data_IF_409644909993
#
_entry.id   IF_409644909993
#
_cell.length_a   1.000
_cell.length_b   1.000
_cell.length_c   1.000
_cell.angle_alpha   90.00
_cell.angle_beta   90.00
_cell.angle_gamma   90.00
#
_symmetry.space_group_name_H-M   'P 1'
#
loop_
_entity.id
_entity.type
_entity.pdbx_description
1 polymer ?
#
# COMPACT_ATOMS: atom_id res chain seq x y z
N UNK A 1 3.69 12.50 6.96
CA UNK A 1 3.51 11.22 5.86
C UNK A 1 4.89 10.21 5.51
N UNK A 2 5.75 11.52 5.71
CA UNK A 2 7.15 10.72 5.19
C UNK A 2 7.55 9.37 6.05
N UNK A 3 7.86 9.58 7.53
CA UNK A 3 8.13 8.54 8.40
C UNK A 3 6.61 7.20 7.98
N UNK A 4 5.88 7.83 7.99
CA UNK A 4 4.51 6.68 7.53
C UNK A 4 5.38 6.00 6.55
N UNK A 5 5.21 6.36 5.47
CA UNK A 5 5.74 5.76 3.52
C UNK A 5 6.88 4.68 4.19
N UNK A 6 7.63 5.15 4.85
CA UNK A 6 8.81 4.33 5.70
C UNK A 6 8.43 3.10 5.96
N UNK A 7 7.88 3.15 6.96
CA UNK A 7 6.54 2.13 7.80
C UNK A 7 6.50 1.25 7.05
N UNK A 8 5.82 1.76 6.11
CA UNK A 8 4.81 0.83 5.03
C UNK A 8 5.71 -0.08 4.31
N UNK A 9 6.42 1.12 3.74
CA UNK A 9 7.38 0.20 2.81
C UNK A 9 8.35 -0.82 3.51
N UNK A 10 8.77 -0.62 4.49
CA UNK A 10 9.78 -1.66 6.09
C UNK A 10 8.44 -2.83 6.26
N UNK A 11 7.18 -2.39 6.21
CA UNK A 11 6.25 -3.48 6.46
C UNK A 11 6.21 -4.65 4.98
N UNK A 12 6.35 -4.15 3.58
CA UNK A 12 6.03 -4.68 2.79
C UNK A 12 7.64 -5.54 2.56
N UNK A 13 8.46 -5.14 2.96
CA UNK A 13 9.65 -5.53 2.75
C UNK A 13 10.03 -6.71 3.52
N UNK A 14 9.52 -6.75 4.67
CA UNK A 14 9.64 -7.38 5.73
C UNK A 14 8.68 -8.92 5.24
N UNK A 15 7.54 -8.50 4.93
CA UNK A 15 6.30 -9.50 5.02
C UNK A 15 6.98 -10.25 3.25
N UNK A 16 7.54 -9.74 2.73
CA UNK A 16 7.82 -10.10 1.07
C UNK A 16 8.86 -10.91 1.26
N UNK A 17 10.01 -9.87 1.45
CA UNK A 17 11.31 -10.45 2.03
C UNK A 17 11.07 -12.08 2.68
N UNK A 18 10.66 -11.65 3.28
CA UNK A 18 10.20 -13.00 4.08
C UNK A 18 9.68 -14.24 3.59
N UNK A 19 8.82 -13.89 2.76
CA UNK A 19 8.43 -14.81 2.09
C UNK A 19 9.30 -15.50 0.65
N UNK A 20 9.88 -14.26 0.26
CA UNK A 20 10.45 -14.64 -1.05
C UNK A 20 12.28 -15.64 -0.53
N UNK A 21 13.28 -14.81 0.66
CA UNK A 21 14.03 -15.29 1.00
C UNK A 21 13.75 -16.60 1.75
N UNK A 22 13.26 -16.83 2.75
CA UNK A 22 13.12 -17.44 4.00
C UNK A 22 11.56 -18.47 3.78
N UNK A 23 10.95 -18.51 3.27
CA UNK A 23 9.69 -19.31 2.46
C UNK A 23 8.67 -19.05 3.65
N UNK A 24 8.93 -17.89 4.47
CA UNK A 24 7.82 -17.73 5.67
C UNK A 24 6.40 -17.92 5.32
N UNK A 25 5.67 -18.63 5.35
CA UNK A 25 4.15 -18.94 5.39
C UNK A 25 3.27 -18.05 6.40
N UNK A 26 3.76 -17.05 7.28
CA UNK A 26 2.99 -16.03 7.81
C UNK A 26 2.69 -14.97 6.91
N UNK A 27 2.42 -14.80 5.70
CA UNK A 27 2.11 -13.54 5.46
C UNK A 27 0.99 -12.81 5.43
N UNK A 28 -0.28 -14.06 5.31
CA UNK A 28 -1.46 -13.81 6.01
C UNK A 28 -1.61 -13.01 7.16
N UNK A 29 -0.80 -13.20 8.39
CA UNK A 29 -0.78 -12.85 9.69
C UNK A 29 -0.47 -11.91 10.05
N UNK A 30 0.99 -11.73 9.07
CA UNK A 30 1.68 -10.74 9.23
C UNK A 30 0.96 -9.39 8.89
N UNK A 31 0.23 -9.58 7.39
CA UNK A 31 -0.36 -8.52 6.78
C UNK A 31 -1.95 -8.22 7.88
N UNK A 32 -2.25 -8.67 8.17
CA UNK A 32 -3.35 -8.50 9.65
C UNK A 32 -3.29 -7.89 10.53
N UNK A 33 -1.81 -7.99 10.57
CA UNK A 33 -1.57 -7.05 12.17
C UNK A 33 -0.86 -5.57 11.69
N UNK A 34 -0.58 -5.84 10.30
CA UNK A 34 -0.34 -4.51 9.52
C UNK A 34 -1.31 -3.65 9.19
N UNK A 35 -2.83 -4.10 8.88
CA UNK A 35 -3.55 -3.93 8.51
C UNK A 35 -4.48 -2.60 8.98
N UNK A 36 -4.50 -1.80 9.84
CA UNK A 36 -4.42 -0.51 10.96
C UNK A 36 -3.60 0.53 9.98
N UNK A 37 -2.36 0.05 9.78
CA UNK A 37 -1.36 0.98 9.42
C UNK A 37 -1.14 1.53 8.14
N UNK A 38 -1.73 0.29 7.41
CA UNK A 38 -2.05 0.45 5.94
C UNK A 38 -3.20 0.84 5.42
N UNK A 39 -4.21 1.08 6.44
CA UNK A 39 -5.71 1.45 6.06
C UNK A 39 -5.17 3.07 6.42
N UNK A 40 -4.56 3.06 7.27
CA UNK A 40 -4.39 4.85 7.69
C UNK A 40 -3.54 5.59 6.42
N UNK A 41 -2.72 4.79 6.09
CA UNK A 41 -1.96 5.31 5.28
C UNK A 41 -2.84 5.44 3.80
N UNK A 42 -3.41 4.29 3.04
CA UNK A 42 -4.32 4.71 2.22
C UNK A 42 -5.54 5.79 2.10
N UNK A 43 -5.91 5.80 3.95
CA UNK A 43 -6.95 6.83 3.85
C UNK A 43 -6.63 8.46 3.72
N UNK A 44 -5.12 8.38 3.79
CA UNK A 44 -4.95 9.73 3.82
C UNK A 44 -4.63 10.21 2.26
N UNK A 45 -4.43 9.48 0.98
CA UNK A 45 -4.93 9.76 0.10
C UNK A 45 -6.29 9.93 -0.64
N UNK A 46 -7.13 9.34 0.21
CA UNK A 46 -8.54 9.55 0.07
C UNK A 46 -9.35 10.22 0.70
N UNK A 47 -8.70 11.27 0.96
CA UNK A 47 -8.77 12.54 1.84
C UNK A 47 -9.27 13.89 1.79
N UNK A 48 -8.51 13.88 0.11
CA UNK A 48 -8.70 15.08 -0.71
C UNK A 48 -7.30 14.75 -1.53
N UNK A 49 -7.20 16.20 -2.64
CA UNK A 49 -6.21 16.26 -3.56
C UNK A 49 -5.30 16.91 -2.69
N UNK A 50 -4.45 16.27 -2.17
CA UNK A 50 -3.32 16.43 -1.03
C UNK A 50 -2.18 17.30 -1.93
N UNK A 51 -1.76 16.97 -3.24
CA UNK A 51 -0.65 16.85 -4.01
C UNK A 51 -1.25 17.73 -4.70
N UNK A 52 -2.33 18.88 -4.84
CA UNK A 52 -2.74 19.45 -6.12
C UNK A 52 -2.82 19.17 -7.24
N UNK A 53 -3.29 18.05 -7.18
CA UNK A 53 -3.05 17.34 -8.78
C UNK A 53 -4.37 17.74 -10.02
N UNK A 54 -4.32 17.59 -11.31
CA UNK A 54 -5.74 17.89 -11.95
C UNK A 54 -6.77 16.77 -11.66
N UNK A 55 -7.41 17.26 -11.99
CA UNK A 55 -9.36 16.46 -11.13
C UNK A 55 -9.02 15.35 -11.92
N UNK A 56 -8.43 15.00 -13.18
CA UNK A 56 -8.41 13.52 -13.98
C UNK A 56 -7.57 12.87 -13.20
N UNK A 57 -6.23 13.22 -12.59
CA UNK A 57 -4.85 12.54 -12.28
C UNK A 57 -5.36 11.87 -11.08
N UNK A 58 -6.21 12.81 -10.15
CA UNK A 58 -6.56 12.88 -8.93
C UNK A 58 -7.59 11.49 -8.89
N UNK A 59 -8.70 11.77 -9.82
CA UNK A 59 -9.42 9.96 -9.97
C UNK A 59 -9.02 9.28 -9.86
N UNK A 60 -7.71 9.32 -10.76
CA UNK A 60 -7.02 8.09 -11.20
C UNK A 60 -6.60 7.14 -9.83
N UNK A 61 -5.89 8.71 -9.08
CA UNK A 61 -5.24 8.14 -7.76
C UNK A 61 -5.95 7.90 -7.00
N UNK A 62 -7.67 8.35 -6.57
CA UNK A 62 -8.14 7.88 -6.04
C UNK A 62 -8.94 6.37 -6.35
N UNK A 63 -9.23 6.08 -7.30
CA UNK A 63 -9.61 5.04 -7.51
C UNK A 63 -8.38 3.70 -7.71
N UNK A 64 -7.16 4.05 -7.75
CA UNK A 64 -6.16 3.03 -7.73
C UNK A 64 -6.12 2.68 -6.15
N UNK A 65 -6.08 3.81 -5.40
CA UNK A 65 -6.18 3.58 -4.21
C UNK A 65 -7.03 2.69 -3.39
N UNK A 66 -7.70 3.10 -3.99
CA UNK A 66 -9.38 2.54 -3.31
C UNK A 66 -9.41 0.33 -3.85
N UNK A 67 -9.16 0.62 -5.47
CA UNK A 67 -8.85 -0.73 -5.87
C UNK A 67 -7.90 -1.74 -4.87
N UNK A 68 -6.51 -0.73 -4.40
CA UNK A 68 -5.37 -1.58 -3.59
C UNK A 68 -6.09 -2.27 -2.10
N UNK A 69 -6.94 -1.44 -1.66
CA UNK A 69 -7.42 -1.35 -0.77
C UNK A 69 -8.90 -2.49 -0.37
N UNK A 70 -9.06 -2.76 -1.75
CA UNK A 70 -10.32 -3.87 -1.76
C UNK A 70 -9.50 -5.21 -2.08
N UNK A 71 -8.12 -5.20 -2.95
CA UNK A 71 -7.33 -6.39 -3.01
C UNK A 71 -7.07 -6.97 -1.66
N UNK A 72 -6.45 -5.98 -1.08
CA UNK A 72 -6.00 -6.28 0.47
C UNK A 72 -6.86 -6.86 1.59
N UNK A 73 -8.60 -5.90 1.36
CA UNK A 73 -9.04 -7.14 1.82
C UNK A 73 -9.55 -8.34 1.38
N UNK A 74 -9.52 -8.62 0.44
CA UNK A 74 -10.09 -10.08 -0.09
C UNK A 74 -9.08 -10.80 -0.42
N UNK A 75 -7.62 -10.29 -0.17
CA UNK A 75 -6.79 -11.53 0.15
C UNK A 75 -6.64 -11.55 1.61
N UNK A 76 -6.77 -10.89 2.69
CA UNK A 76 -6.90 -11.13 4.14
C UNK A 76 -8.05 -12.20 4.63
N UNK A 77 -9.49 -12.16 3.90
CA UNK A 77 -10.64 -12.87 3.58
C UNK A 77 -10.33 -14.28 3.26
N UNK A 78 -10.07 -13.63 2.14
CA UNK A 78 -9.65 -15.18 1.28
C UNK A 78 -8.70 -16.13 1.49
N UNK A 79 -7.78 -15.99 2.68
CA UNK A 79 -6.59 -16.03 3.11
C UNK A 79 -5.30 -16.36 1.71
N UNK A 80 -5.45 -15.82 0.97
CA UNK A 80 -4.49 -15.74 -0.68
C UNK A 80 -3.37 -14.94 -0.13
N UNK A 81 -2.32 -15.71 -0.31
CA UNK A 81 -1.01 -15.80 -0.12
C UNK A 81 -0.69 -14.92 -1.19
N UNK A 82 -0.87 -15.47 -2.34
CA UNK A 82 -0.39 -14.39 -4.13
C UNK A 82 -1.15 -13.50 -3.99
N UNK A 83 -2.21 -13.42 -3.77
CA UNK A 83 -3.12 -12.11 -3.60
C UNK A 83 -2.50 -10.75 -2.73
N UNK A 84 -1.60 -11.53 -1.52
CA UNK A 84 -1.84 -10.24 -1.12
C UNK A 84 -0.06 -10.20 -1.10
N UNK A 85 0.64 -10.96 -1.64
CA UNK A 85 1.84 -10.50 -2.24
C UNK A 85 2.27 -9.59 -3.11
N UNK A 86 1.12 -9.89 -3.93
CA UNK A 86 1.14 -8.90 -5.50
C UNK A 86 0.76 -7.81 -4.72
N UNK A 87 -0.53 -7.59 -3.86
CA UNK A 87 -1.15 -6.01 -3.53
C UNK A 87 -0.41 -5.47 -3.00
N UNK A 88 0.58 -6.14 -1.76
CA UNK A 88 1.93 -5.40 -1.16
C UNK A 88 3.22 -4.77 -2.09
N UNK A 89 3.45 -5.80 -3.14
CA UNK A 89 4.61 -5.62 -3.66
C UNK A 89 4.43 -5.10 -4.65
N UNK A 90 3.17 -4.60 -5.38
CA UNK A 90 3.02 -3.80 -6.04
C UNK A 90 2.07 -2.55 -6.33
N UNK A 91 0.90 -3.04 -5.88
CA UNK A 91 -0.05 -2.37 -5.69
C UNK A 91 0.40 -0.68 -4.45
N UNK A 92 0.57 -1.25 -3.12
CA UNK A 92 1.11 -0.28 -2.38
C UNK A 92 2.65 0.19 -2.48
N UNK A 93 3.43 -0.34 -2.91
CA UNK A 93 4.46 -0.25 -3.46
C UNK A 93 4.47 1.15 -4.48
N UNK A 94 3.19 0.78 -5.12
CA UNK A 94 3.04 1.82 -6.38
C UNK A 94 2.45 3.10 -5.43
N UNK A 95 1.78 3.01 -4.83
CA UNK A 95 1.01 4.27 -3.91
C UNK A 95 2.55 5.04 -2.80
N UNK A 96 3.38 4.34 -2.92
CA UNK A 96 4.45 5.35 -1.81
C UNK A 96 5.17 5.53 -2.86
N UNK A 97 5.86 5.54 -4.14
CA UNK A 97 5.81 5.68 -5.40
C UNK A 97 5.26 7.04 -6.02
N UNK A 98 4.50 7.26 -5.99
CA UNK A 98 3.76 7.94 -6.30
C UNK A 98 3.56 9.19 -5.41
N UNK A 99 3.35 8.65 -4.11
CA UNK A 99 3.74 9.58 -2.78
C UNK A 99 5.35 10.55 -2.89
N UNK A 100 5.97 9.88 -3.04
CA UNK A 100 7.32 10.34 -3.63
C UNK A 100 7.90 11.20 -4.74
N UNK A 101 7.21 10.33 -5.88
CA UNK A 101 7.16 11.69 -6.86
C UNK A 101 6.37 12.93 -6.60
N UNK A 102 5.52 13.19 -6.25
CA UNK A 102 4.81 13.99 -5.92
C UNK A 102 5.12 15.24 -4.97
N UNK A 103 5.27 14.69 -3.67
CA UNK A 103 6.63 15.41 -2.70
C UNK A 103 7.60 16.29 -3.28
N UNK A 104 8.15 14.93 -4.56
CA UNK A 104 9.75 15.64 -4.30
C UNK A 104 9.32 16.85 -5.75
N UNK A 105 7.71 16.73 -6.51
CA UNK A 105 7.43 18.23 -7.63
C UNK A 105 7.27 19.15 -6.37
N UNK A 106 6.40 18.92 -6.01
CA UNK A 106 6.34 19.97 -5.02
C UNK A 106 7.27 20.59 -3.87
N UNK A 107 8.10 20.08 -3.95
CA UNK A 107 9.78 20.85 -3.21
C UNK A 107 10.57 21.82 -4.19
#
# INVERSE_FOLDING_TARGET
>A
MEEMSKEIRTIIDTICGGFYIYKDEEVIGKARKAAGKIQEYCKYFLQGNIFGMEEEGYRELYRYVVHVLGDFVEAAEQEDTVLMLDTLDYGLREIIDIYKENEGAAG
#
